data_IF_412212516273
#
_entry.id   IF_412212516273
#
_cell.length_a   1.000
_cell.length_b   1.000
_cell.length_c   1.000
_cell.angle_alpha   90.00
_cell.angle_beta   90.00
_cell.angle_gamma   90.00
#
_symmetry.space_group_name_H-M   'P 1'
#
loop_
_entity.id
_entity.type
_entity.pdbx_description
1 polymer ?
#
# COMPACT_ATOMS: atom_id res chain seq x y z
N UNK A 1 -37.90 6.09 7.24
CA UNK A 1 -37.60 5.09 7.28
C UNK A 1 -36.38 5.00 7.28
N UNK A 2 -34.96 5.60 7.45
CA UNK A 2 -33.68 5.53 7.39
C UNK A 2 -33.70 3.53 6.80
N UNK A 3 -33.34 3.26 5.41
CA UNK A 3 -33.03 1.94 5.74
C UNK A 3 -31.45 1.15 5.89
N UNK A 4 -31.41 0.45 6.85
CA UNK A 4 -29.75 -0.19 7.07
C UNK A 4 -29.90 0.27 6.07
N UNK A 5 -28.50 0.50 5.77
CA UNK A 5 -27.70 -0.09 4.10
C UNK A 5 -26.72 -0.92 5.31
N UNK A 6 -26.72 -1.84 4.77
CA UNK A 6 -26.29 -3.16 4.53
C UNK A 6 -24.57 -2.69 4.46
N UNK A 7 -23.34 -3.04 5.49
CA UNK A 7 -22.55 -3.39 5.44
C UNK A 7 -21.78 -3.32 4.25
N UNK A 8 -21.03 -2.81 3.88
CA UNK A 8 -20.80 -3.11 2.00
C UNK A 8 -18.95 -3.88 2.82
N UNK A 9 -19.12 -4.88 1.94
CA UNK A 9 -18.18 -6.26 1.56
C UNK A 9 -16.68 -5.50 1.42
N UNK A 10 -16.29 -4.66 0.87
CA UNK A 10 -15.16 -4.26 0.57
C UNK A 10 -15.13 -2.46 1.93
N UNK A 11 -14.33 -2.31 2.13
CA UNK A 11 -13.68 -0.55 2.67
C UNK A 11 -12.64 -0.59 1.65
N UNK A 12 -12.68 0.88 1.44
CA UNK A 12 -11.54 1.40 0.80
C UNK A 12 -10.76 2.79 1.83
N UNK A 13 -9.92 2.67 2.22
CA UNK A 13 -9.37 3.76 2.80
C UNK A 13 -8.75 4.56 1.91
N UNK A 14 -8.77 6.06 1.89
CA UNK A 14 -8.10 6.85 1.14
C UNK A 14 -7.46 7.79 2.25
N UNK A 15 -5.86 8.17 2.93
CA UNK A 15 -5.88 9.09 3.63
C UNK A 15 -4.82 9.81 2.53
N UNK A 16 -5.28 11.18 2.93
CA UNK A 16 -5.17 12.33 1.79
C UNK A 16 -4.63 13.57 3.31
N UNK A 17 -3.82 14.30 2.34
CA UNK A 17 -3.00 15.17 2.98
C UNK A 17 -2.04 16.08 1.89
N UNK A 18 -2.61 17.56 1.30
CA UNK A 18 -2.69 18.15 0.48
C UNK A 18 -2.26 17.62 -1.18
N UNK A 19 -3.92 16.44 -1.39
CA UNK A 19 -4.03 15.97 -3.24
C UNK A 19 -4.55 16.97 -4.03
N UNK A 20 -4.98 18.15 -4.05
CA UNK A 20 -5.71 18.75 -4.81
C UNK A 20 -4.96 18.79 -5.96
N UNK A 21 -4.46 18.14 -6.28
CA UNK A 21 -3.33 17.91 -7.84
C UNK A 21 -3.88 17.14 -8.85
N UNK A 22 -4.17 15.45 -7.83
CA UNK A 22 -4.60 14.13 -8.47
C UNK A 22 -5.47 13.57 -7.91
N UNK A 23 -6.16 14.22 -6.21
CA UNK A 23 -7.60 13.38 -5.91
C UNK A 23 -8.07 13.31 -6.70
N UNK A 24 -8.92 14.23 -7.78
CA UNK A 24 -9.98 14.03 -8.89
C UNK A 24 -9.95 13.18 -9.49
N UNK A 25 -8.64 12.88 -10.18
CA UNK A 25 -8.64 11.88 -11.17
C UNK A 25 -8.82 10.44 -10.41
N UNK A 26 -8.13 10.14 -9.15
CA UNK A 26 -7.85 8.84 -8.48
C UNK A 26 -9.35 8.66 -7.54
N UNK A 27 -10.32 9.47 -7.67
CA UNK A 27 -11.42 9.52 -6.99
C UNK A 27 -12.79 8.72 -8.47
N UNK A 28 -12.13 9.26 -9.18
CA UNK A 28 -13.00 9.09 -10.46
C UNK A 28 -12.42 7.65 -11.37
N UNK A 29 -11.15 7.20 -10.92
CA UNK A 29 -10.83 5.57 -10.93
C UNK A 29 -11.52 5.00 -10.15
N UNK A 30 -11.41 5.08 -8.97
CA UNK A 30 -11.78 4.11 -7.86
C UNK A 30 -13.78 4.33 -7.63
N UNK A 31 -14.14 5.26 -8.18
CA UNK A 31 -15.43 5.46 -8.33
C UNK A 31 -16.33 4.51 -9.62
N UNK A 32 -15.25 4.80 -10.92
CA UNK A 32 -15.51 4.06 -11.92
C UNK A 32 -15.55 2.65 -12.06
N UNK A 33 -14.68 2.06 -10.78
CA UNK A 33 -14.82 0.37 -10.73
C UNK A 33 -15.95 -0.79 -10.99
N UNK A 34 -15.62 -1.62 -11.72
CA UNK A 34 -16.76 -2.50 -11.66
C UNK A 34 -17.26 -3.42 -10.68
N UNK A 35 -16.54 -3.11 -9.71
CA UNK A 35 -17.15 -3.64 -8.16
C UNK A 35 -17.48 -2.80 -7.73
N UNK A 36 -18.93 -2.40 -7.74
CA UNK A 36 -19.72 -1.67 -6.90
C UNK A 36 -19.75 -2.00 -5.61
N UNK A 37 -19.78 -2.73 -5.04
CA UNK A 37 -20.37 -3.13 -2.98
C UNK A 37 -19.59 -2.54 -2.20
N UNK A 38 -18.84 -1.60 -2.69
CA UNK A 38 -17.76 -0.92 -1.35
C UNK A 38 -18.00 0.45 -1.12
N UNK A 39 -17.46 0.43 0.46
CA UNK A 39 -17.92 2.17 1.19
C UNK A 39 -16.28 2.83 0.89
N UNK A 40 -16.04 4.72 0.41
CA UNK A 40 -15.00 5.04 0.16
C UNK A 40 -14.78 5.85 1.36
N UNK A 41 -13.66 5.23 2.53
CA UNK A 41 -13.77 6.62 3.50
C UNK A 41 -12.36 7.19 2.99
N UNK A 42 -12.56 8.36 3.31
CA UNK A 42 -11.49 9.64 3.23
C UNK A 42 -11.27 10.07 4.40
N UNK A 43 -10.20 10.43 4.90
CA UNK A 43 -9.63 10.98 5.51
C UNK A 43 -8.54 11.82 5.52
N UNK A 44 -8.95 13.00 5.40
CA UNK A 44 -8.23 14.61 5.20
C UNK A 44 -7.39 14.78 6.32
N UNK A 45 -6.02 14.68 6.54
CA UNK A 45 -5.54 14.73 7.74
C UNK A 45 -5.17 16.28 7.91
N UNK A 46 -6.36 17.20 7.73
CA UNK A 46 -5.98 18.51 7.89
C UNK A 46 -5.63 19.76 6.36
N UNK A 47 -5.89 19.24 5.43
CA UNK A 47 -5.01 19.51 4.33
C UNK A 47 -5.34 21.26 3.88
N UNK A 48 -4.69 21.84 3.21
CA UNK A 48 -4.63 23.44 3.27
C UNK A 48 -4.74 24.19 2.31
N UNK A 49 -5.18 23.15 1.16
CA UNK A 49 -4.94 23.25 -0.13
C UNK A 49 -6.35 23.15 -0.94
N UNK A 50 -7.11 23.00 -1.86
CA UNK A 50 -8.32 22.69 -2.55
C UNK A 50 -9.30 21.46 -1.75
N UNK A 51 -8.22 20.01 -1.35
CA UNK A 51 -8.62 18.80 -1.04
C UNK A 51 -9.86 18.57 -0.25
N UNK A 52 -10.12 20.01 0.43
CA UNK A 52 -11.02 19.64 1.16
C UNK A 52 -12.54 19.86 0.28
N UNK A 53 -12.49 20.91 -0.31
CA UNK A 53 -13.69 21.17 -1.56
C UNK A 53 -13.98 20.21 -2.48
N UNK A 54 -12.59 19.44 -2.94
CA UNK A 54 -12.90 18.08 -3.91
C UNK A 54 -13.64 17.22 -2.83
N UNK A 55 -12.84 16.95 -2.08
CA UNK A 55 -13.85 15.67 -1.07
C UNK A 55 -14.82 16.22 -0.65
N UNK A 56 -15.67 17.21 -0.29
CA UNK A 56 -17.04 17.72 0.02
C UNK A 56 -18.02 17.38 -1.11
N UNK A 57 -17.13 17.69 -2.29
CA UNK A 57 -18.26 17.49 -4.10
C UNK A 57 -18.45 16.10 -4.43
N UNK A 58 -17.25 15.45 -4.36
CA UNK A 58 -17.23 14.21 -4.03
C UNK A 58 -18.41 13.49 -3.19
N UNK A 59 -18.35 13.76 -2.11
CA UNK A 59 -19.17 12.99 -1.07
C UNK A 59 -20.75 13.33 -1.19
N UNK A 60 -20.68 14.28 -1.55
CA UNK A 60 -22.30 14.93 -1.95
C UNK A 60 -22.80 14.07 -3.10
N UNK A 61 -21.92 13.53 -4.29
CA UNK A 61 -22.15 13.10 -5.38
C UNK A 61 -22.48 11.92 -5.25
N UNK A 62 -21.88 11.32 -4.70
CA UNK A 62 -21.75 9.54 -4.48
C UNK A 62 -21.63 9.09 -3.13
N UNK A 63 -23.30 8.43 -2.51
CA UNK A 63 -23.43 8.13 -1.52
C UNK A 63 -22.27 6.76 -0.90
N UNK A 64 -21.54 6.42 -1.56
CA UNK A 64 -20.71 5.27 -1.12
C UNK A 64 -19.53 6.28 -0.61
N UNK A 65 -19.49 7.43 -0.53
CA UNK A 65 -18.07 8.36 0.10
C UNK A 65 -18.96 8.60 1.52
N UNK A 66 -17.54 8.67 2.11
CA UNK A 66 -17.95 9.23 3.71
C UNK A 66 -16.35 10.20 4.02
N UNK A 67 -16.47 11.41 3.67
CA UNK A 67 -15.44 11.98 3.98
C UNK A 67 -15.33 12.15 5.82
N UNK A 68 -13.98 12.66 6.15
CA UNK A 68 -13.89 12.93 7.54
C UNK A 68 -12.62 13.43 7.40
N UNK A 69 -12.89 14.91 8.19
CA UNK A 69 -11.52 15.85 8.08
C UNK A 69 -11.02 16.02 9.63
N UNK A 70 -9.29 15.74 9.69
CA UNK A 70 -8.69 15.76 10.79
C UNK A 70 -8.85 16.81 11.21
N UNK A 71 -8.52 17.35 12.53
CA UNK A 71 -8.44 18.52 13.54
C UNK A 71 -7.26 19.09 12.94
N UNK A 72 -6.30 18.34 12.79
CA UNK A 72 -4.57 18.91 12.49
C UNK A 72 -3.90 17.74 11.86
N UNK A 73 -2.78 17.71 11.28
CA UNK A 73 -1.93 17.06 10.78
C UNK A 73 -1.55 16.01 11.62
N UNK A 74 -1.86 15.01 11.52
CA UNK A 74 -0.74 14.39 12.50
C UNK A 74 -0.23 13.23 11.98
N UNK A 75 0.43 13.41 10.46
CA UNK A 75 1.16 13.01 10.21
C UNK A 75 0.80 11.41 9.58
N UNK A 76 1.77 10.96 8.24
CA UNK A 76 0.71 9.54 7.36
C UNK A 76 0.58 8.51 7.81
N UNK A 77 1.14 7.89 8.52
CA UNK A 77 1.11 6.73 9.39
C UNK A 77 0.00 6.67 10.83
N UNK A 78 -0.34 7.82 11.54
CA UNK A 78 -1.21 7.92 11.98
C UNK A 78 -2.45 7.86 11.36
N UNK A 79 -2.33 8.78 10.11
CA UNK A 79 -3.83 8.80 9.13
C UNK A 79 -4.44 7.70 8.60
N UNK A 80 -3.45 7.00 7.95
CA UNK A 80 -3.44 5.66 7.33
C UNK A 80 -3.56 4.60 8.12
N UNK A 81 -3.54 4.28 9.81
CA UNK A 81 -4.07 3.59 10.98
C UNK A 81 -5.69 3.75 10.99
N UNK A 82 -5.63 5.50 11.37
CA UNK A 82 -7.04 6.64 11.87
C UNK A 82 -8.08 5.85 10.52
N UNK A 83 -7.68 5.67 9.11
CA UNK A 83 -8.87 5.49 7.96
C UNK A 83 -9.36 4.24 8.28
N UNK A 84 -8.30 3.32 8.57
CA UNK A 84 -8.12 1.75 9.03
C UNK A 84 -9.83 1.44 9.83
N UNK A 85 -9.32 2.33 10.86
CA UNK A 85 -10.57 2.17 12.07
C UNK A 85 -11.99 2.83 11.93
N UNK A 86 -12.07 3.59 10.46
CA UNK A 86 -13.65 3.77 10.26
C UNK A 86 -14.23 3.09 9.45
N UNK A 87 -13.55 1.76 8.88
CA UNK A 87 -13.91 1.08 7.80
C UNK A 87 -14.55 -0.37 8.15
N UNK A 88 -15.81 -0.35 7.87
CA UNK A 88 -16.40 -1.93 8.36
C UNK A 88 -16.47 -2.38 7.37
N UNK A 89 -15.80 -2.90 6.48
CA UNK A 89 -15.87 -4.14 5.60
C UNK A 89 -15.48 -5.49 6.14
N UNK A 90 -15.80 -6.32 5.30
CA UNK A 90 -14.63 -7.88 5.95
C UNK A 90 -13.31 -8.26 4.87
N UNK A 91 -13.68 -7.10 3.93
CA UNK A 91 -12.03 -7.20 2.90
C UNK A 91 -12.13 -5.24 3.04
N UNK A 92 -10.62 -5.02 3.05
CA UNK A 92 -10.17 -3.63 3.03
C UNK A 92 -8.76 -3.41 2.09
N UNK A 93 -8.96 -2.06 1.20
CA UNK A 93 -7.76 -1.28 0.69
C UNK A 93 -6.99 -0.31 1.06
N UNK A 94 -6.09 0.05 1.05
CA UNK A 94 -5.63 1.40 1.05
C UNK A 94 -5.31 1.81 -0.61
N UNK A 95 -6.47 3.10 -0.53
CA UNK A 95 -5.74 3.61 -1.76
C UNK A 95 -5.14 4.98 -1.44
N UNK A 96 -4.11 5.68 -2.79
CA UNK A 96 -3.41 6.75 -2.59
C UNK A 96 -3.97 8.09 -3.58
N UNK A 97 -4.09 9.11 -3.29
CA UNK A 97 -4.60 10.04 -3.44
C UNK A 97 -4.16 10.62 -4.86
N UNK A 98 -2.70 10.07 -5.69
CA UNK A 98 -2.14 10.70 -6.16
C UNK A 98 -2.03 9.27 -7.55
N UNK A 99 -2.93 8.13 -7.33
CA UNK A 99 -2.32 7.14 -7.74
C UNK A 99 -4.02 6.91 -9.21
N UNK A 100 -3.62 5.97 -9.96
CA UNK A 100 -4.81 5.26 -10.85
C UNK A 100 -5.14 3.69 -10.81
N UNK A 101 -6.05 3.45 -11.35
CA UNK A 101 -6.98 2.00 -10.54
C UNK A 101 -7.44 1.83 -12.14
N UNK A 102 -7.26 0.69 -12.76
CA UNK A 102 -7.78 0.04 -13.85
C UNK A 102 -9.21 -0.23 -13.27
N UNK A 103 -9.98 -0.46 -14.46
CA UNK A 103 -11.95 -0.52 -13.88
C UNK A 103 -11.91 -1.87 -13.35
N UNK A 104 -10.84 -2.65 -13.28
CA UNK A 104 -11.91 -4.37 -12.71
C UNK A 104 -10.45 -4.58 -11.67
N UNK A 105 -9.89 -3.65 -11.13
CA UNK A 105 -8.89 -3.98 -10.61
C UNK A 105 -9.82 -4.73 -8.95
N UNK A 106 -10.66 -3.83 -8.54
CA UNK A 106 -11.20 -4.44 -7.04
C UNK A 106 -11.82 -5.66 -7.42
N UNK A 107 -12.68 -5.75 -8.55
CA UNK A 107 -13.62 -7.23 -9.03
C UNK A 107 -12.68 -7.96 -8.82
N UNK A 108 -11.23 -8.17 -9.87
CA UNK A 108 -10.39 -9.00 -10.13
C UNK A 108 -9.89 -9.53 -8.67
N UNK A 109 -9.42 -8.61 -7.27
CA UNK A 109 -8.59 -8.77 -6.78
C UNK A 109 -9.82 -9.70 -5.43
N UNK A 110 -11.39 -9.32 -5.30
CA UNK A 110 -12.26 -9.63 -4.75
C UNK A 110 -12.42 -11.26 -5.00
N UNK A 111 -12.46 -11.46 -6.81
CA UNK A 111 -12.94 -12.97 -7.41
C UNK A 111 -11.81 -13.66 -6.50
N UNK A 112 -10.08 -13.25 -6.91
CA UNK A 112 -8.83 -14.14 -6.23
C UNK A 112 -9.23 -14.60 -4.97
N UNK A 113 -9.52 -13.64 -3.77
CA UNK A 113 -9.77 -14.08 -2.57
C UNK A 113 -10.85 -15.11 -2.21
N UNK A 114 -12.28 -14.93 -3.06
CA UNK A 114 -13.18 -15.36 -2.98
C UNK A 114 -12.51 -17.32 -3.71
N UNK A 115 -12.11 -17.45 -4.72
CA UNK A 115 -11.35 -18.43 -5.26
C UNK A 115 -10.74 -19.09 -4.17
N UNK A 116 -9.58 -18.54 -3.69
CA UNK A 116 -8.72 -18.76 -2.87
C UNK A 116 -8.65 -18.42 -1.14
N UNK A 117 -9.43 -19.17 -0.74
CA UNK A 117 -10.29 -18.76 1.22
C UNK A 117 -8.24 -18.91 2.04
N UNK A 118 -7.35 -19.73 1.47
CA UNK A 118 -5.92 -19.56 1.60
C UNK A 118 -5.44 -17.93 1.58
N UNK A 119 -5.53 -17.33 0.46
CA UNK A 119 -5.20 -16.37 0.50
C UNK A 119 -5.48 -14.82 1.05
N UNK A 120 -4.77 -14.15 1.96
CA UNK A 120 -4.90 -12.80 2.41
C UNK A 120 -4.77 -11.21 2.28
N UNK A 121 -4.25 -11.47 1.10
CA UNK A 121 -3.82 -10.10 0.19
C UNK A 121 -4.05 -10.56 -1.48
N UNK A 122 -5.04 -9.63 -2.22
CA UNK A 122 -5.01 -10.03 -3.50
C UNK A 122 -4.04 -8.78 -3.63
N UNK A 123 -3.61 -8.61 -4.91
CA UNK A 123 -2.85 -7.65 -5.65
C UNK A 123 -2.50 -7.78 -7.25
N UNK A 124 -2.21 -6.75 -8.04
CA UNK A 124 -2.16 -6.74 -9.62
C UNK A 124 -0.91 -7.05 -9.94
N UNK A 125 -0.01 -7.07 -11.06
CA UNK A 125 0.49 -6.12 -11.55
C UNK A 125 0.33 -4.86 -11.82
N UNK A 126 1.59 -4.05 -11.67
CA UNK A 126 1.78 -2.55 -11.27
C UNK A 126 2.75 -1.44 -12.60
N UNK A 127 2.37 -0.15 -12.48
CA UNK A 127 3.60 -0.02 -13.55
C UNK A 127 3.71 1.63 -12.76
N UNK A 128 4.29 2.25 -13.25
CA UNK A 128 5.07 3.29 -12.32
C UNK A 128 4.61 4.36 -13.82
N UNK A 129 3.14 5.60 -13.30
CA UNK A 129 3.25 6.33 -14.58
C UNK A 129 3.95 7.99 -14.43
N UNK A 130 4.16 8.68 -14.96
CA UNK A 130 4.59 10.36 -14.81
C UNK A 130 3.59 10.70 -14.59
N UNK A 131 3.47 12.27 -13.99
CA UNK A 131 2.16 13.14 -14.29
C UNK A 131 1.19 13.44 -14.93
N UNK A 132 1.60 13.40 -15.94
CA UNK A 132 0.16 13.04 -17.40
C UNK A 132 0.04 11.60 -17.70
N UNK A 133 0.12 11.01 -16.88
CA UNK A 133 -0.62 9.16 -16.47
C UNK A 133 0.21 8.67 -17.93
N UNK A 134 1.33 8.66 -18.07
CA UNK A 134 2.22 8.14 -19.42
C UNK A 134 2.80 6.57 -18.10
N UNK A 135 3.03 5.67 -19.25
CA UNK A 135 3.81 4.50 -18.31
C UNK A 135 5.10 4.60 -18.35
N UNK A 136 6.13 4.98 -17.55
CA UNK A 136 7.17 5.14 -17.60
C UNK A 136 8.02 3.58 -17.44
N UNK A 137 7.75 3.09 -16.77
CA UNK A 137 8.40 1.57 -16.10
C UNK A 137 7.59 0.27 -15.31
N UNK A 138 6.91 -0.48 -16.36
CA UNK A 138 6.67 -1.99 -15.56
C UNK A 138 7.29 -2.16 -14.36
N UNK A 139 6.48 -2.04 -13.63
CA UNK A 139 6.92 -2.99 -12.21
C UNK A 139 6.91 -4.45 -12.18
N UNK A 140 8.16 -4.88 -12.24
CA UNK A 140 8.81 -6.57 -11.85
C UNK A 140 8.45 -6.41 -10.86
N UNK A 141 7.39 -7.82 -9.93
CA UNK A 141 7.38 -8.10 -8.95
C UNK A 141 7.49 -9.71 -8.52
N UNK A 142 8.57 -8.82 -7.64
CA UNK A 142 9.80 -11.02 -7.46
C UNK A 142 9.62 -11.22 -5.97
N UNK A 143 8.53 -10.90 -5.22
CA UNK A 143 8.59 -11.17 -4.36
C UNK A 143 8.09 -12.50 -4.14
N UNK A 144 8.28 -13.56 -3.34
CA UNK A 144 7.83 -14.83 -3.37
C UNK A 144 6.61 -14.79 -2.36
N UNK A 145 5.46 -14.13 -2.19
CA UNK A 145 5.07 -13.56 -1.10
C UNK A 145 3.83 -14.52 -1.40
N UNK A 146 3.99 -15.32 -2.44
CA UNK A 146 2.76 -16.59 -2.68
C UNK A 146 3.07 -17.87 -2.29
N UNK A 147 4.42 -17.59 -1.53
CA UNK A 147 4.56 -19.12 -0.93
C UNK A 147 4.09 -19.87 0.02
N UNK A 148 3.62 -20.58 0.04
CA UNK A 148 3.02 -21.39 1.50
C UNK A 148 4.02 -21.72 2.45
N UNK A 149 4.51 -21.11 2.24
CA UNK A 149 6.42 -21.24 3.40
C UNK A 149 5.78 -19.89 4.21
N UNK A 150 6.20 -19.55 5.39
CA UNK A 150 6.25 -18.00 5.60
C UNK A 150 7.57 -18.04 6.21
N UNK A 151 8.14 -18.23 5.97
CA UNK A 151 9.63 -18.13 6.26
C UNK A 151 10.35 -17.59 4.92
N UNK A 152 9.71 -18.28 3.62
CA UNK A 152 9.84 -18.07 2.38
C UNK A 152 9.41 -16.76 1.86
N UNK A 153 8.28 -16.09 2.27
CA UNK A 153 7.77 -15.01 1.86
C UNK A 153 8.23 -13.85 2.95
N UNK A 154 8.86 -14.19 4.34
CA UNK A 154 9.65 -13.56 5.56
C UNK A 154 10.93 -12.71 4.40
N UNK A 155 11.60 -14.25 3.97
CA UNK A 155 13.07 -13.84 3.25
C UNK A 155 12.80 -12.97 2.44
N UNK A 156 11.32 -13.20 1.22
CA UNK A 156 11.89 -12.90 0.02
C UNK A 156 11.68 -10.62 0.56
N UNK A 157 11.14 -10.06 1.12
CA UNK A 157 10.57 -9.50 1.94
C UNK A 157 12.39 -8.75 2.21
N UNK A 158 12.99 -9.80 3.20
CA UNK A 158 14.19 -9.16 3.27
C UNK A 158 15.17 -8.71 2.29
N UNK A 159 15.45 -9.30 1.06
CA UNK A 159 16.42 -9.46 0.14
C UNK A 159 16.21 -9.02 -1.04
N UNK A 160 15.00 -9.10 -1.59
CA UNK A 160 14.44 -8.56 -2.86
C UNK A 160 13.94 -7.42 -2.43
N UNK A 161 14.18 -6.62 -3.37
CA UNK A 161 12.86 -5.00 -3.64
C UNK A 161 11.55 -5.23 -3.59
N UNK A 162 10.74 -4.46 -3.24
CA UNK A 162 9.56 -4.02 -3.56
C UNK A 162 8.78 -4.04 -1.99
N UNK A 163 7.50 -4.50 -2.12
CA UNK A 163 6.89 -4.55 -0.29
C UNK A 163 5.68 -3.11 -0.35
N UNK A 164 5.60 -2.44 -1.47
CA UNK A 164 4.42 -1.80 -1.68
C UNK A 164 2.63 -2.30 -1.62
N UNK A 165 2.96 -3.89 -1.86
CA UNK A 165 1.41 -4.40 -2.20
C UNK A 165 0.61 -4.10 -0.67
N UNK A 166 0.71 -4.07 0.24
CA UNK A 166 -0.10 -3.00 1.24
C UNK A 166 -1.14 -2.40 0.44
N UNK A 167 -1.34 -1.90 -0.70
CA UNK A 167 -1.95 -1.13 -1.70
C UNK A 167 -3.13 -2.15 -2.47
N UNK A 168 -3.04 -3.49 -2.46
CA UNK A 168 -3.54 -4.56 -2.93
C UNK A 168 -5.22 -4.58 -1.56
N UNK A 169 -6.13 -5.63 -2.05
CA UNK A 169 -7.33 -5.77 -1.47
C UNK A 169 -7.10 -6.55 -0.61
N UNK A 170 -7.18 -6.95 0.86
CA UNK A 170 -6.70 -7.70 1.66
C UNK A 170 -7.97 -8.32 2.93
N UNK A 171 -8.14 -9.08 3.75
CA UNK A 171 -8.67 -9.48 4.82
C UNK A 171 -9.12 -8.38 5.78
N UNK A 172 -9.65 -7.68 6.02
CA UNK A 172 -9.54 -7.17 7.36
C UNK A 172 -9.02 -7.39 8.83
N UNK A 173 -9.68 -8.86 9.16
CA UNK A 173 -9.63 -9.79 10.04
C UNK A 173 -8.52 -9.18 10.09
N UNK A 174 -6.79 -9.97 9.50
CA UNK A 174 -5.46 -10.59 9.39
C UNK A 174 -5.06 -8.69 9.60
N UNK A 175 -5.35 -7.46 9.25
CA UNK A 175 -5.09 -6.58 9.48
C UNK A 175 -5.60 -5.76 10.86
N UNK A 176 -6.51 -6.48 11.56
CA UNK A 176 -6.35 -6.22 13.23
C UNK A 176 -6.00 -7.11 14.06
N UNK A 177 -5.26 -7.91 13.67
CA UNK A 177 -3.95 -9.24 14.17
C UNK A 177 -2.49 -8.36 14.24
N UNK A 178 -2.39 -7.76 13.35
CA UNK A 178 -1.17 -7.00 13.11
C UNK A 178 -0.94 -5.80 13.41
N UNK A 179 0.51 -5.19 13.90
CA UNK A 179 0.67 -4.11 14.35
C UNK A 179 0.23 -3.01 13.71
N UNK A 180 -0.36 -1.76 13.93
CA UNK A 180 -0.18 -0.96 12.93
C UNK A 180 0.42 0.09 12.47
N UNK A 181 0.56 0.58 11.29
CA UNK A 181 1.51 1.11 10.40
C UNK A 181 2.86 2.10 11.44
N UNK A 182 3.61 1.39 11.33
CA UNK A 182 4.71 2.45 12.26
C UNK A 182 5.01 4.01 11.74
N UNK A 183 6.06 4.49 12.27
CA UNK A 183 6.63 5.83 11.64
C UNK A 183 7.60 6.18 11.45
N UNK A 184 8.44 4.54 11.48
CA UNK A 184 10.29 4.70 11.75
C UNK A 184 10.86 4.66 9.96
N UNK A 185 12.17 4.21 9.43
CA UNK A 185 12.34 4.02 8.22
C UNK A 185 11.97 2.75 7.78
N UNK A 186 11.51 2.66 6.67
CA UNK A 186 10.78 1.52 5.77
C UNK A 186 9.95 1.01 7.02
N UNK A 187 8.98 1.80 7.45
CA UNK A 187 7.92 1.02 8.14
C UNK A 187 6.78 0.06 7.56
N UNK A 188 6.58 0.50 6.43
CA UNK A 188 5.99 -0.07 5.11
C UNK A 188 6.36 -1.23 4.90
N UNK A 189 7.69 -1.70 4.89
CA UNK A 189 8.23 -2.97 4.69
C UNK A 189 8.00 -4.07 5.54
N UNK A 190 8.23 -2.74 6.96
CA UNK A 190 8.42 -4.32 8.34
C UNK A 190 6.64 -4.50 8.10
N UNK A 191 5.52 -3.64 8.01
CA UNK A 191 4.74 -3.83 8.51
C UNK A 191 3.74 -5.05 6.78
N UNK A 192 3.93 -5.02 5.79
CA UNK A 192 3.79 -6.04 4.71
C UNK A 192 4.58 -7.46 5.07
N UNK A 193 6.16 -7.13 5.43
CA UNK A 193 6.24 -8.47 5.92
C UNK A 193 6.11 -8.79 7.08
N UNK A 194 5.02 -8.40 8.01
CA UNK A 194 3.92 -9.00 9.33
C UNK A 194 3.15 -9.73 8.38
N UNK A 195 2.46 -8.89 7.77
CA UNK A 195 1.15 -9.60 6.89
C UNK A 195 1.57 -10.61 6.15
N UNK A 196 2.71 -10.67 5.86
CA UNK A 196 3.39 -11.94 4.87
C UNK A 196 3.52 -13.27 5.50
N UNK A 197 3.64 -13.12 7.15
CA UNK A 197 3.47 -14.11 8.18
C UNK A 197 1.80 -14.40 8.67
N UNK A 198 1.07 -14.39 8.53
CA UNK A 198 -0.37 -14.64 8.38
C UNK A 198 -0.94 -15.50 7.11
N UNK A 199 -0.57 -15.12 6.08
CA UNK A 199 -0.69 -16.25 4.89
C UNK A 199 -0.32 -15.67 3.52
N UNK A 200 -0.49 -16.21 2.46
CA UNK A 200 0.38 -16.24 0.92
C UNK A 200 -0.51 -14.63 0.29
N UNK A 201 0.38 -14.38 -0.42
CA UNK A 201 -0.34 -13.37 -1.06
C UNK A 201 -0.90 -13.95 -2.97
N UNK A 202 -1.61 -13.48 -3.07
CA UNK A 202 -1.81 -13.50 -4.51
C UNK A 202 -2.14 -12.70 -5.61
N UNK A 203 -0.99 -12.25 -6.80
CA UNK A 203 -0.90 -11.04 -7.92
C UNK A 203 -1.72 -12.20 -8.49
N UNK A 204 -2.61 -11.04 -9.39
CA UNK A 204 -3.43 -11.21 -10.61
C UNK A 204 -2.70 -10.84 -11.37
N UNK A 205 -2.49 -11.49 -12.45
CA UNK A 205 -1.20 -11.54 -13.74
C UNK A 205 -2.00 -10.47 -14.54
N UNK A 206 -2.56 -9.26 -14.34
CA UNK A 206 -3.13 -8.21 -15.12
C UNK A 206 -2.46 -6.97 -14.35
N UNK A 207 -2.27 -6.13 -15.53
CA UNK A 207 -1.71 -4.45 -15.12
C UNK A 207 -2.94 -3.56 -15.04
N UNK A 208 -3.35 -3.63 -13.45
CA UNK A 208 -4.26 -3.14 -12.98
C UNK A 208 -4.21 -1.62 -12.32
N UNK A 209 -2.84 -1.43 -11.46
CA UNK A 209 -2.62 -0.35 -10.71
C UNK A 209 -1.44 0.38 -11.50
N UNK A 210 -1.12 1.93 -11.20
CA UNK A 210 -0.71 2.95 -12.07
C UNK A 210 -0.25 3.51 -10.48
N UNK A 211 1.00 3.42 -10.13
CA UNK A 211 1.70 4.21 -9.17
C UNK A 211 2.70 5.59 -9.50
N UNK A 212 1.61 7.04 -9.66
CA UNK A 212 1.83 8.00 -10.13
C UNK A 212 3.69 8.53 -9.53
N UNK A 213 4.26 8.61 -10.47
CA UNK A 213 5.88 8.98 -9.71
C UNK A 213 5.61 11.04 -10.25
N UNK A 214 5.41 11.55 -9.75
CA UNK A 214 5.54 13.25 -9.45
C UNK A 214 6.46 13.77 -8.50
N UNK A 215 7.06 15.24 -8.43
CA UNK A 215 8.12 15.81 -7.70
C UNK A 215 7.07 16.16 -6.53
N UNK A 216 5.91 16.21 -6.13
CA UNK A 216 5.59 16.66 -4.71
C UNK A 216 4.92 15.11 -4.21
N UNK A 217 5.78 14.18 -4.86
CA UNK A 217 5.63 12.74 -3.82
C UNK A 217 5.98 12.74 -2.51
N UNK A 218 5.56 12.06 -1.70
CA UNK A 218 6.11 11.93 -0.13
C UNK A 218 7.26 11.61 -0.31
N UNK A 219 7.70 11.01 -1.07
CA UNK A 219 9.93 10.35 -0.91
C UNK A 219 10.26 11.20 -1.38
N UNK A 220 9.94 11.81 -2.72
CA UNK A 220 10.96 13.29 -3.41
C UNK A 220 10.82 14.34 -2.17
N UNK A 221 9.61 14.63 -1.96
CA UNK A 221 9.62 15.45 -0.77
C UNK A 221 10.12 15.48 0.28
N UNK A 222 10.69 14.22 0.88
CA UNK A 222 11.37 14.20 1.92
C UNK A 222 12.83 13.17 1.75
N UNK A 223 13.76 13.55 0.89
CA UNK A 223 15.16 12.83 0.58
C UNK A 223 15.65 12.03 1.67
N UNK A 224 15.61 13.09 2.95
CA UNK A 224 16.54 12.38 4.01
C UNK A 224 15.52 11.27 5.12
N UNK A 225 16.21 10.28 5.30
CA UNK A 225 15.58 8.85 6.51
C UNK A 225 14.71 9.43 7.50
N UNK A 226 15.62 10.92 8.04
CA UNK A 226 14.61 11.96 9.03
C UNK A 226 13.52 12.14 8.49
N UNK A 227 13.72 13.28 7.51
CA UNK A 227 12.38 13.99 7.06
C UNK A 227 11.27 13.20 6.84
N UNK A 228 11.32 11.51 6.21
CA UNK A 228 10.47 10.67 5.55
C UNK A 228 9.31 10.06 7.14
N UNK A 229 10.78 9.96 8.61
CA UNK A 229 10.19 9.49 9.23
C UNK A 229 9.14 10.95 10.16
N UNK A 230 9.33 11.90 9.91
CA UNK A 230 8.49 13.13 10.38
C UNK A 230 7.48 13.38 9.81
N UNK A 231 7.73 12.52 8.35
CA UNK A 231 6.21 13.57 7.61
C UNK A 231 5.62 12.15 8.13
N UNK A 232 6.01 10.77 8.46
CA UNK A 232 5.52 9.50 9.26
C UNK A 232 4.75 10.13 10.14
N UNK A 233 5.06 11.01 10.76
CA UNK A 233 4.45 11.58 12.21
C UNK A 233 5.58 12.27 12.73
N UNK A 234 4.80 13.60 13.08
CA UNK A 234 5.72 14.40 13.08
C UNK A 234 5.90 15.07 14.75
N UNK A 235 5.84 13.82 15.68
CA UNK A 235 6.24 13.68 16.99
C UNK A 235 8.09 13.27 16.53
N UNK A 236 8.44 12.46 15.61
CA UNK A 236 9.53 11.77 15.28
C UNK A 236 10.70 12.76 15.49
N UNK A 237 10.09 14.13 14.97
CA UNK A 237 11.08 15.22 15.12
C UNK A 237 11.87 15.69 16.27
N UNK A 238 11.59 15.42 17.63
CA UNK A 238 11.62 15.63 18.50
C UNK A 238 13.45 14.79 18.79
N UNK A 239 14.09 15.67 20.31
CA UNK A 239 15.35 14.87 20.46
C UNK A 239 15.53 13.37 21.11
N UNK A 240 14.08 12.91 21.25
CA UNK A 240 13.83 11.67 21.73
C UNK A 240 14.23 10.55 20.56
N UNK A 241 14.02 10.90 19.32
CA UNK A 241 14.02 9.92 18.21
C UNK A 241 15.21 10.51 17.38
N UNK A 242 16.37 9.98 17.52
CA UNK A 242 17.53 10.66 16.72
C UNK A 242 17.79 8.77 15.71
N UNK A 243 18.84 9.33 14.69
CA UNK A 243 18.67 8.82 13.37
C UNK A 243 18.98 7.03 13.94
N UNK A 244 20.03 6.95 14.90
CA UNK A 244 20.42 5.40 15.12
C UNK A 244 18.93 4.43 16.14
N UNK A 245 18.11 5.55 16.73
CA UNK A 245 17.05 4.62 17.33
C UNK A 245 16.07 4.03 16.29
N UNK A 246 16.13 5.15 15.11
CA UNK A 246 14.75 5.06 14.19
C UNK A 246 15.09 3.94 13.09
N UNK A 247 16.26 3.52 13.41
CA UNK A 247 17.00 2.39 12.58
C UNK A 247 16.99 1.46 13.25
N UNK A 248 17.71 1.09 14.95
CA UNK A 248 17.33 0.40 15.30
C UNK A 248 15.37 0.00 15.76
N UNK A 249 14.67 0.55 15.69
CA UNK A 249 13.49 0.53 15.18
C UNK A 249 12.66 -0.49 14.22
N UNK A 250 13.49 0.14 13.11
CA UNK A 250 13.45 -0.44 11.99
C UNK A 250 13.50 -2.26 11.93
N UNK A 251 14.36 -2.15 12.48
CA UNK A 251 15.05 -3.74 12.86
C UNK A 251 14.51 -4.90 14.43
N UNK A 252 14.09 -3.98 15.10
CA UNK A 252 13.06 -4.25 16.07
C UNK A 252 11.65 -4.78 15.28
N UNK A 253 10.84 -3.97 14.35
CA UNK A 253 10.03 -4.08 13.86
C UNK A 253 9.78 -5.59 13.09
N UNK A 254 10.84 -5.77 12.48
CA UNK A 254 10.96 -7.33 11.86
C UNK A 254 10.72 -8.64 13.07
N UNK A 255 11.48 -8.03 14.38
CA UNK A 255 11.73 -9.22 15.50
C UNK A 255 10.44 -9.22 15.78
N UNK A 256 9.26 -8.27 16.04
CA UNK A 256 8.33 -7.65 16.74
C UNK A 256 7.30 -8.50 15.89
N UNK A 257 7.27 -8.81 14.70
CA UNK A 257 6.61 -8.74 14.05
C UNK A 257 6.44 -10.82 13.77
N UNK A 258 7.84 -11.36 13.81
CA UNK A 258 8.19 -12.54 14.05
C UNK A 258 7.49 -13.22 15.56
N UNK A 259 7.74 -12.56 16.77
CA UNK A 259 7.20 -13.01 17.82
C UNK A 259 5.66 -12.91 17.71
N UNK A 260 4.83 -11.86 17.10
CA UNK A 260 3.52 -11.71 16.96
C UNK A 260 2.44 -12.79 16.24
N UNK A 261 3.14 -13.54 15.31
CA UNK A 261 3.01 -13.99 13.85
C UNK A 261 2.48 -15.33 14.56
N UNK A 262 1.58 -15.82 13.80
CA UNK A 262 1.30 -17.31 14.24
C UNK A 262 2.23 -18.64 13.49
N UNK A 263 3.32 -18.67 13.85
CA UNK A 263 4.08 -19.36 13.13
C UNK A 263 4.66 -21.07 14.35
N UNK A 264 4.75 -21.64 13.93
CA UNK A 264 5.37 -23.00 14.35
C UNK A 264 6.56 -22.74 14.68
N UNK A 265 7.33 -23.48 16.33
CA UNK A 265 8.55 -22.95 16.25
C UNK A 265 9.34 -22.90 15.50
N UNK A 266 9.83 -24.09 14.44
CA UNK A 266 9.96 -24.46 13.14
C UNK A 266 10.16 -23.19 12.19
N UNK A 267 9.30 -22.43 11.89
CA UNK A 267 9.26 -21.55 11.24
C UNK A 267 9.59 -20.10 11.63
N UNK A 268 9.32 -20.08 12.91
CA UNK A 268 10.21 -18.75 13.71
C UNK A 268 11.22 -19.35 13.81
N UNK A 269 12.14 -19.92 14.27
CA UNK A 269 13.72 -20.03 13.70
C UNK A 269 13.89 -20.11 12.56
N UNK A 270 13.38 -20.34 11.35
CA UNK A 270 13.73 -20.20 10.36
C UNK A 270 13.87 -18.42 10.07
N UNK A 271 12.47 -17.61 10.58
CA UNK A 271 12.37 -16.22 10.33
C UNK A 271 13.72 -15.69 10.79
N UNK A 272 13.82 -16.13 12.36
CA UNK A 272 15.01 -15.53 12.74
C UNK A 272 16.37 -15.60 12.06
N UNK A 273 16.58 -17.03 11.95
CA UNK A 273 17.80 -17.01 10.62
C UNK A 273 17.98 -16.03 9.65
N UNK A 274 16.83 -15.78 8.94
CA UNK A 274 16.79 -15.24 7.70
C UNK A 274 16.85 -13.72 7.82
N UNK A 275 16.29 -13.33 9.24
CA UNK A 275 16.58 -12.11 9.53
C UNK A 275 18.50 -12.09 9.81
N UNK A 276 18.79 -12.95 10.53
CA UNK A 276 20.26 -12.58 11.21
C UNK A 276 20.97 -12.77 9.94
N UNK A 277 20.77 -13.33 9.05
CA UNK A 277 21.89 -13.40 7.35
C UNK A 277 21.26 -12.13 6.73
N UNK A 278 20.36 -11.74 6.74
CA UNK A 278 19.73 -10.32 6.00
C UNK A 278 20.70 -8.75 6.99
N UNK A 279 20.78 -8.78 8.57
CA UNK A 279 21.98 -8.15 8.90
C UNK A 279 23.06 -8.32 8.81
N UNK A 280 24.10 -9.36 8.55
CA UNK A 280 25.18 -9.67 8.80
C UNK A 280 25.16 -9.17 6.97
N UNK A 281 24.59 -9.42 6.17
CA UNK A 281 24.96 -9.05 4.43
C UNK A 281 24.96 -7.54 4.72
N UNK A 282 24.30 -6.61 5.21
CA UNK A 282 24.00 -5.51 5.58
C UNK A 282 25.43 -4.61 6.18
N UNK A 283 26.20 -5.51 6.88
CA UNK A 283 27.61 -5.15 7.97
C UNK A 283 28.81 -5.49 7.17
N UNK A 284 28.81 -6.25 5.65
CA UNK A 284 30.07 -6.47 5.13
C UNK A 284 30.17 -5.15 4.06
N UNK A 285 31.47 -4.64 4.00
CA UNK A 285 31.94 -3.58 2.97
C UNK A 285 31.59 -4.06 1.50
N UNK A 286 31.06 -2.87 1.46
CA UNK A 286 30.64 -2.91 -0.49
C UNK A 286 29.32 -3.48 -0.58
N UNK A 287 28.49 -3.89 0.77
CA UNK A 287 27.16 -4.41 0.29
C UNK A 287 26.22 -2.54 0.08
N UNK A 288 26.39 -1.71 -0.65
CA UNK A 288 26.02 -0.95 -1.42
C UNK A 288 24.89 -1.79 -1.93
N UNK A 289 23.62 -0.78 -1.87
CA UNK A 289 22.12 -1.25 -2.75
C UNK A 289 23.14 -1.27 -4.51
N UNK A 290 22.86 -2.44 -4.66
CA UNK A 290 22.85 -2.86 -5.90
C UNK A 290 21.80 -2.13 -6.70
N UNK A 291 22.42 -0.76 -7.91
CA UNK A 291 21.30 -0.72 -8.56
C UNK A 291 20.92 -1.66 -9.53
N UNK A 292 20.02 -1.87 -9.69
CA UNK A 292 19.27 -3.12 -10.05
C UNK A 292 19.57 -3.06 -11.52
N UNK A 293 20.03 -3.92 -12.26
CA UNK A 293 20.00 -4.28 -13.51
C UNK A 293 18.58 -4.24 -13.82
N UNK A 294 17.52 -3.58 -14.33
CA UNK A 294 16.62 -3.52 -14.58
C UNK A 294 16.22 -4.03 -15.47
N UNK A 295 15.88 -5.22 -15.81
CA UNK A 295 15.39 -6.28 -17.01
C UNK A 295 14.96 -5.09 -18.04
N UNK A 296 14.83 -5.33 -19.73
CA UNK A 296 14.65 -4.55 -20.51
C UNK A 296 13.11 -4.31 -20.10
N UNK A 297 12.75 -3.22 -20.44
CA UNK A 297 11.21 -2.53 -20.33
C UNK A 297 11.02 -3.45 -21.41
N UNK A 298 9.26 -4.59 -21.40
CA UNK A 298 8.42 -4.40 -22.67
C UNK A 298 8.42 -3.51 -23.14
N UNK A 299 9.08 -3.08 -24.55
CA UNK A 299 8.11 -1.85 -25.30
C UNK A 299 6.45 -2.23 -25.42
N UNK A 300 6.29 -2.65 -25.37
CA UNK A 300 4.07 -3.37 -25.86
C UNK A 300 4.42 -2.53 -23.83
N UNK A 301 4.28 -2.89 -23.22
CA UNK A 301 4.21 -1.94 -21.92
C UNK A 301 3.80 -0.90 -21.85
N UNK A 302 5.10 -0.33 -22.52
CA UNK A 302 4.91 1.48 -22.52
C UNK A 302 4.02 2.03 -23.78
N UNK A 303 3.48 1.20 -24.33
CA UNK A 303 2.43 1.74 -25.44
C UNK A 303 0.79 1.61 -24.99
N UNK A 304 0.49 0.84 -23.30
CA UNK A 304 -0.35 0.98 -22.74
C UNK A 304 -0.92 2.04 -22.74
N UNK A 305 -1.97 2.48 -23.26
CA UNK A 305 -3.12 3.50 -22.36
C UNK A 305 -3.45 3.37 -21.50
N UNK A 306 -3.12 4.13 -20.74
CA UNK A 306 -4.00 4.07 -19.02
C UNK A 306 -5.28 4.52 -19.09
N UNK A 307 -5.91 5.95 -19.84
CA UNK A 307 -7.09 6.26 -19.81
C UNK A 307 -7.95 5.45 -19.89
N UNK A 308 -7.41 4.25 -21.44
CA UNK A 308 -8.32 3.00 -21.98
C UNK A 308 -8.65 2.35 -20.62
N UNK A 309 -7.60 1.72 -20.32
CA UNK A 309 -7.47 0.72 -19.17
C UNK A 309 -8.88 1.37 -17.47
N UNK A 310 -8.05 2.64 -17.22
CA UNK A 310 -9.37 3.38 -16.29
C UNK A 310 -10.98 3.17 -16.89
N UNK A 311 -10.80 3.97 -17.73
CA UNK A 311 -12.35 4.12 -18.42
C UNK A 311 -12.65 2.99 -19.15
N UNK A 312 -12.24 1.48 -19.10
CA UNK A 312 -12.70 0.67 -19.30
C UNK A 312 -13.16 0.19 -20.83
N UNK A 313 -12.36 1.03 -21.52
CA UNK A 313 -12.06 0.84 -23.38
C UNK A 313 -11.53 -0.35 -23.30
N UNK A 314 -11.83 -1.45 -24.64
CA UNK A 314 -11.12 -2.40 -24.62
C UNK A 314 -9.89 -1.71 -25.69
N UNK A 315 -8.79 -1.53 -24.87
CA UNK A 315 -7.25 -1.73 -25.10
C UNK A 315 -6.99 -3.18 -25.66
N UNK A 316 -6.77 -3.46 -26.34
CA UNK A 316 -5.56 -4.75 -26.51
C UNK A 316 -4.50 -5.38 -25.42
N UNK A 317 -4.90 -5.52 -24.71
CA UNK A 317 -4.19 -6.26 -23.72
C UNK A 317 -3.20 -6.75 -24.41
N UNK A 318 -1.69 -6.76 -24.17
CA UNK A 318 -0.58 -7.59 -25.16
C UNK A 318 -0.67 -8.93 -24.87
#
# INVERSE_FOLDING_TARGET
>A
MTAFRSVPRLSIGLPVYNGEEYLAESLDALLGQTYEEFELVISDNASTDGTQDICREYAAKDPRIRYIRLLRNVGAAPNHNYVFTQCRGELFKWASHDDLYARDLLRRCVEALDERPDVILAHSDQAVIDGDGKVKVPYEYRLATGSPRAPERFRSLLFEPGGDDFYGVMRAEVLRRVKPHDSYHHADRTFVAEITLHGPFHQVPELLYFRRDHPTRAERANPSKRSRCVNLDPRRAGPLHPTPRLLAEYVWGFVAAIRRAPLSPADRRACYRHLVSWLTSRVRPGAGERVEDRAPVDPELLSVSVDDLVAGREGRQP
#
